data_IF_173176471582
#
_entry.id   IF_173176471582
#
_cell.length_a   1.000
_cell.length_b   1.000
_cell.length_c   1.000
_cell.angle_alpha   90.00
_cell.angle_beta   90.00
_cell.angle_gamma   90.00
#
_symmetry.space_group_name_H-M   'P 1'
#
loop_
_entity.id
_entity.type
_entity.pdbx_description
1 polymer ?
#
# COMPACT_ATOMS: atom_id res chain seq x y z
N UNK A 1 -32.81 -3.35 2.46
CA UNK A 1 -32.72 -4.18 1.03
C UNK A 1 -31.76 -2.49 0.55
N UNK A 2 -30.42 -3.34 -0.07
CA UNK A 2 -29.05 -2.84 -0.11
C UNK A 2 -29.35 -2.35 -2.14
N UNK A 3 -29.42 -0.76 -2.44
CA UNK A 3 -29.57 -0.92 -3.66
C UNK A 3 -28.57 -1.23 -4.81
N UNK A 4 -29.21 -1.76 -5.65
CA UNK A 4 -28.44 -2.41 -6.95
C UNK A 4 -26.98 -1.40 -7.19
N UNK A 5 -27.35 -0.35 -7.72
CA UNK A 5 -26.11 0.28 -7.66
C UNK A 5 -24.72 0.29 -6.89
N UNK A 6 -24.81 0.04 -5.68
CA UNK A 6 -23.80 -0.27 -4.69
C UNK A 6 -22.64 -1.99 -4.71
N UNK A 7 -23.72 -3.18 -5.67
CA UNK A 7 -23.24 -3.93 -6.55
C UNK A 7 -22.09 -3.95 -7.39
N UNK A 8 -23.29 -3.25 -8.04
CA UNK A 8 -22.18 -2.70 -9.45
C UNK A 8 -20.77 -2.21 -9.24
N UNK A 9 -21.14 -1.10 -8.61
CA UNK A 9 -19.55 -0.12 -8.63
C UNK A 9 -18.65 -1.05 -7.77
N UNK A 10 -18.72 -2.31 -6.61
CA UNK A 10 -17.89 -2.89 -5.86
C UNK A 10 -17.54 -3.87 -6.69
N UNK A 11 -18.22 -4.75 -7.50
CA UNK A 11 -17.64 -5.72 -8.13
C UNK A 11 -16.93 -4.70 -9.12
N UNK A 12 -16.86 -4.07 -10.00
CA UNK A 12 -16.30 -3.37 -10.83
C UNK A 12 -14.50 -2.84 -10.34
N UNK A 13 -14.65 -2.17 -8.94
CA UNK A 13 -13.40 -2.40 -7.49
C UNK A 13 -12.90 -3.32 -7.91
N UNK A 14 -13.13 -4.22 -7.33
CA UNK A 14 -12.78 -5.82 -6.76
C UNK A 14 -11.84 -5.90 -8.16
N UNK A 15 -12.68 -5.95 -9.00
CA UNK A 15 -11.68 -6.79 -10.84
C UNK A 15 -10.12 -5.20 -11.08
N UNK A 16 -10.31 -4.50 -10.66
CA UNK A 16 -9.43 -3.07 -10.59
C UNK A 16 -7.84 -3.64 -9.84
N UNK A 17 -8.56 -4.15 -8.67
CA UNK A 17 -7.77 -4.48 -7.57
C UNK A 17 -6.93 -6.01 -8.04
N UNK A 18 -7.84 -6.86 -8.67
CA UNK A 18 -7.49 -8.01 -9.04
C UNK A 18 -6.31 -7.67 -10.17
N UNK A 19 -6.97 -7.05 -11.54
CA UNK A 19 -6.60 -6.81 -12.56
C UNK A 19 -4.90 -6.00 -11.99
N UNK A 20 -4.59 -5.54 -11.45
CA UNK A 20 -3.59 -4.56 -10.66
C UNK A 20 -3.00 -5.36 -10.02
N UNK A 21 -2.97 -6.13 -9.09
CA UNK A 21 -2.43 -7.38 -8.52
C UNK A 21 -1.80 -8.62 -9.78
N UNK A 22 -2.55 -8.28 -10.63
CA UNK A 22 -2.22 -9.90 -11.78
C UNK A 22 -1.10 -9.12 -12.50
N UNK A 23 -0.86 -7.79 -12.78
CA UNK A 23 -0.34 -6.54 -13.44
C UNK A 23 1.34 -7.17 -12.55
N UNK A 24 1.60 -6.33 -11.36
CA UNK A 24 2.44 -6.79 -9.97
C UNK A 24 2.86 -8.08 -10.23
N UNK A 25 2.81 -8.73 -10.49
CA UNK A 25 2.81 -10.25 -10.24
C UNK A 25 3.59 -10.73 -11.48
N UNK A 26 3.19 -10.22 -13.10
CA UNK A 26 3.92 -10.20 -14.01
C UNK A 26 4.92 -9.53 -13.95
N UNK A 27 4.85 -8.47 -13.28
CA UNK A 27 6.39 -7.40 -13.39
C UNK A 27 7.33 -7.97 -12.16
N UNK A 28 6.54 -8.39 -11.05
CA UNK A 28 7.83 -8.74 -10.10
C UNK A 28 7.39 -10.38 -10.24
N UNK A 29 7.74 -11.47 -10.87
CA UNK A 29 7.43 -12.61 -10.28
C UNK A 29 8.52 -13.34 -9.38
N UNK A 30 9.51 -12.25 -8.94
CA UNK A 30 10.26 -13.12 -7.48
C UNK A 30 9.43 -12.76 -6.09
N UNK A 31 8.30 -12.01 -6.37
CA UNK A 31 7.32 -11.82 -5.08
C UNK A 31 6.44 -12.55 -5.10
N UNK A 32 5.79 -12.92 -4.33
CA UNK A 32 4.41 -13.63 -3.99
C UNK A 32 3.10 -12.45 -3.17
N UNK A 33 2.56 -12.51 -3.95
CA UNK A 33 0.94 -11.42 -3.64
C UNK A 33 0.21 -12.39 -2.72
N UNK A 34 -0.30 -12.34 -1.39
CA UNK A 34 -1.10 -13.18 -1.07
C UNK A 34 -2.31 -11.97 -0.34
N UNK A 35 -3.98 -12.51 -0.22
CA UNK A 35 -4.59 -11.72 0.72
C UNK A 35 -4.23 -12.37 2.28
N UNK A 36 -4.72 -10.84 3.18
CA UNK A 36 -4.19 -10.85 4.28
C UNK A 36 -5.16 -9.87 4.94
N UNK A 37 -5.32 -9.83 6.60
CA UNK A 37 -5.64 -8.79 7.12
C UNK A 37 -5.49 -7.42 7.35
N UNK A 38 -4.03 -7.52 6.55
CA UNK A 38 -3.25 -5.74 6.52
C UNK A 38 -2.33 -6.06 5.37
N UNK A 39 -2.41 -4.83 5.23
CA UNK A 39 -0.84 -4.61 4.08
C UNK A 39 0.49 -4.92 4.98
N UNK A 40 1.05 -5.89 4.68
CA UNK A 40 2.56 -5.90 4.93
C UNK A 40 3.79 -6.77 4.12
N UNK A 41 4.90 -6.46 4.03
CA UNK A 41 6.23 -7.04 3.64
C UNK A 41 6.37 -8.36 5.00
N UNK A 42 6.27 -9.55 4.33
CA UNK A 42 6.59 -10.66 5.62
C UNK A 42 8.01 -11.35 4.36
N UNK A 43 9.39 -10.95 5.15
CA UNK A 43 10.56 -11.54 4.06
C UNK A 43 10.47 -12.91 3.85
N UNK A 44 10.72 -13.51 3.00
CA UNK A 44 12.39 -12.90 2.07
C UNK A 44 11.09 -12.58 0.85
N UNK A 45 9.82 -13.03 0.54
CA UNK A 45 9.51 -12.55 -0.46
C UNK A 45 7.78 -12.29 -0.70
N UNK A 46 7.22 -12.59 0.59
CA UNK A 46 5.66 -12.66 0.48
C UNK A 46 5.28 -10.96 0.92
N UNK A 47 4.24 -10.62 -0.14
CA UNK A 47 3.71 -8.91 0.22
C UNK A 47 1.92 -9.47 0.72
N UNK A 48 1.90 -8.88 1.72
CA UNK A 48 0.18 -9.30 1.86
C UNK A 48 -0.84 -8.62 1.79
N UNK A 49 -1.53 -8.03 1.56
CA UNK A 49 -2.73 -7.25 0.86
C UNK A 49 -4.11 -7.64 1.50
N UNK A 50 -4.62 -6.44 1.71
CA UNK A 50 -6.33 -6.43 2.35
C UNK A 50 -7.14 -6.25 1.39
N UNK A 51 -7.75 -7.49 1.23
CA UNK A 51 -8.84 -6.89 0.83
C UNK A 51 -10.41 -6.01 0.97
N UNK A 52 -10.88 -5.25 0.37
CA UNK A 52 -11.91 -4.20 1.29
C UNK A 52 -13.27 -5.49 1.25
N UNK A 53 -13.49 -6.87 1.03
CA UNK A 53 -14.75 -7.32 1.38
C UNK A 53 -13.94 -8.70 2.73
N UNK A 54 -14.37 -9.12 3.45
CA UNK A 54 -14.43 -9.95 4.08
C UNK A 54 -14.56 -11.82 3.54
N UNK A 55 -15.57 -11.63 2.58
CA UNK A 55 -14.76 -12.91 1.69
C UNK A 55 -13.76 -13.73 2.24
N UNK A 56 -13.27 -14.73 2.05
CA UNK A 56 -12.73 -15.67 2.45
C UNK A 56 -12.24 -15.73 0.99
N UNK A 57 -10.98 -15.28 0.71
CA UNK A 57 -11.27 -15.98 -0.62
C UNK A 57 -10.41 -16.94 -1.01
N UNK A 58 -11.50 -17.88 -1.79
CA UNK A 58 -11.44 -19.19 -2.07
C UNK A 58 -10.11 -19.90 -2.80
N UNK A 59 -9.52 -20.09 -2.32
CA UNK A 59 -7.74 -20.77 -2.48
C UNK A 59 -7.24 -20.44 -3.58
N UNK A 60 -6.14 -20.00 -3.39
CA UNK A 60 -5.12 -19.63 -4.66
C UNK A 60 -5.68 -19.00 -6.18
N UNK A 61 -5.83 -17.74 -5.94
CA UNK A 61 -5.79 -16.32 -6.90
C UNK A 61 -4.82 -16.96 -7.96
N UNK A 62 -4.63 -17.57 -8.97
CA UNK A 62 -3.85 -17.72 -9.70
C UNK A 62 -3.85 -16.50 -10.95
N UNK A 63 -3.68 -15.65 -11.53
CA UNK A 63 -3.64 -14.95 -12.73
C UNK A 63 -4.23 -15.63 -13.72
N UNK A 64 -3.82 -16.62 -14.19
CA UNK A 64 -4.63 -17.49 -15.48
C UNK A 64 -6.43 -17.10 -15.21
N UNK A 65 -7.19 -17.00 -14.78
CA UNK A 65 -8.31 -16.78 -14.39
C UNK A 65 -8.42 -15.61 -15.38
N UNK A 66 -8.02 -14.63 -15.03
CA UNK A 66 -8.50 -12.93 -15.66
C UNK A 66 -8.23 -12.91 -17.57
N UNK A 67 -7.61 -14.20 -18.09
CA UNK A 67 -7.10 -14.04 -19.55
C UNK A 67 -8.57 -14.22 -20.46
N UNK A 68 -9.23 -14.93 -20.05
CA UNK A 68 -10.34 -15.33 -21.01
C UNK A 68 -11.66 -14.63 -21.71
N UNK A 69 -11.40 -13.44 -21.36
CA UNK A 69 -12.61 -12.71 -21.69
C UNK A 69 -12.26 -11.23 -22.22
N UNK A 70 -11.09 -10.93 -23.10
CA UNK A 70 -11.07 -9.95 -23.95
C UNK A 70 -10.91 -10.03 -25.14
N UNK A 71 -12.26 -10.62 -26.29
CA UNK A 71 -12.62 -10.19 -27.40
C UNK A 71 -12.60 -8.74 -27.44
N UNK A 72 -11.49 -8.09 -27.76
CA UNK A 72 -11.53 -6.62 -28.29
C UNK A 72 -12.34 -6.27 -29.51
N UNK A 73 -13.02 -5.88 -29.44
CA UNK A 73 -13.76 -5.28 -30.10
C UNK A 73 -13.76 -3.57 -30.14
N UNK A 74 -13.09 -3.31 -31.49
CA UNK A 74 -12.47 -2.07 -31.60
C UNK A 74 -14.51 -1.06 -31.91
N UNK A 75 -14.72 -0.68 -31.21
CA UNK A 75 -15.83 0.18 -31.50
C UNK A 75 -15.03 1.93 -31.63
N UNK A 76 -15.44 2.69 -32.58
CA UNK A 76 -15.80 3.71 -32.67
C UNK A 76 -15.67 4.86 -30.94
N UNK A 77 -14.44 5.39 -31.11
CA UNK A 77 -14.96 6.61 -30.24
C UNK A 77 -16.00 7.99 -30.56
N UNK A 78 -17.43 7.62 -30.12
CA UNK A 78 -18.27 8.78 -29.91
C UNK A 78 -17.89 9.72 -29.07
N UNK A 79 -17.64 10.90 -28.65
CA UNK A 79 -17.62 11.92 -27.73
C UNK A 79 -18.92 12.17 -26.54
N UNK A 80 -18.21 11.47 -25.39
CA UNK A 80 -18.77 11.15 -24.57
C UNK A 80 -19.04 12.35 -23.45
N UNK A 81 -20.26 12.91 -23.51
CA UNK A 81 -20.30 14.32 -22.65
C UNK A 81 -20.05 13.96 -20.94
N UNK A 82 -19.04 15.18 -20.42
CA UNK A 82 -19.07 14.85 -19.14
C UNK A 82 -19.97 15.03 -18.25
N UNK A 83 -20.49 13.59 -17.75
CA UNK A 83 -21.38 13.41 -16.42
C UNK A 83 -20.15 13.02 -15.51
N UNK A 84 -20.14 13.66 -14.19
CA UNK A 84 -19.34 13.28 -13.05
C UNK A 84 -19.74 12.00 -12.43
N UNK A 85 -19.09 10.80 -12.72
CA UNK A 85 -18.63 10.07 -12.18
C UNK A 85 -18.45 10.02 -10.48
N UNK A 86 -18.97 9.23 -9.65
CA UNK A 86 -18.83 9.28 -8.45
C UNK A 86 -17.42 9.07 -7.94
N UNK A 87 -16.61 10.21 -7.44
CA UNK A 87 -15.56 10.01 -6.98
C UNK A 87 -15.06 9.20 -5.96
N UNK A 88 -15.74 8.76 -5.36
CA UNK A 88 -15.53 7.70 -3.90
C UNK A 88 -14.71 6.23 -4.19
N UNK A 89 -15.60 6.01 -5.67
CA UNK A 89 -14.78 4.40 -5.95
C UNK A 89 -13.24 4.58 -6.53
N UNK A 90 -12.81 5.48 -6.93
CA UNK A 90 -11.54 6.02 -7.42
C UNK A 90 -10.48 6.08 -6.47
N UNK A 91 -10.87 6.30 -4.94
CA UNK A 91 -10.27 6.72 -3.89
C UNK A 91 -10.03 5.23 -3.25
N UNK A 92 -10.38 4.40 -2.59
CA UNK A 92 -10.48 2.67 -2.29
C UNK A 92 -9.35 2.18 -3.33
N UNK A 93 -9.36 2.35 -4.53
CA UNK A 93 -8.36 1.79 -5.26
C UNK A 93 -7.30 2.26 -5.18
N UNK A 94 -6.72 3.92 -5.41
CA UNK A 94 -5.91 4.35 -5.39
C UNK A 94 -5.01 4.26 -3.66
N UNK A 95 -5.89 4.16 -2.72
CA UNK A 95 -5.24 3.37 -1.35
C UNK A 95 -4.69 2.27 -1.20
N UNK A 96 -5.30 1.04 -2.01
CA UNK A 96 -4.88 0.09 -2.09
C UNK A 96 -3.37 -0.24 -2.92
N UNK A 97 -3.68 0.34 -4.21
CA UNK A 97 -2.49 0.53 -4.77
C UNK A 97 -1.41 1.26 -4.49
N UNK A 98 -1.45 2.48 -4.00
CA UNK A 98 -0.23 2.91 -3.12
C UNK A 98 0.25 2.09 -1.99
N UNK A 99 -0.36 1.32 -1.05
CA UNK A 99 -0.17 0.54 -0.43
C UNK A 99 0.82 -0.80 -0.53
N UNK A 100 -0.11 -1.21 -1.84
CA UNK A 100 0.97 -2.33 -2.64
C UNK A 100 2.17 -2.12 -2.96
N UNK A 101 2.38 -0.71 -3.27
CA UNK A 101 3.26 -0.15 -3.88
C UNK A 101 4.73 -0.16 -2.74
N UNK A 102 4.06 0.47 -1.59
CA UNK A 102 4.73 0.24 -0.74
C UNK A 102 5.42 -0.93 -0.13
N UNK A 103 4.50 -1.93 0.31
CA UNK A 103 4.98 -2.92 0.58
C UNK A 103 5.90 -3.82 -0.23
N UNK A 104 5.67 -3.30 -1.74
CA UNK A 104 6.65 -3.64 -2.88
C UNK A 104 7.98 -3.15 -2.19
N UNK A 105 8.01 -1.97 -2.30
CA UNK A 105 8.82 -1.05 -1.93
C UNK A 105 9.87 -1.57 -0.84
N UNK A 106 9.26 -2.33 0.63
CA UNK A 106 10.15 -2.79 1.51
C UNK A 106 10.25 -4.32 1.01
N UNK A 107 10.38 -4.88 0.03
CA UNK A 107 10.46 -6.33 -0.82
C UNK A 107 11.69 -5.98 -1.36
N UNK A 108 11.35 -5.07 -2.37
CA UNK A 108 12.47 -4.19 -3.32
C UNK A 108 14.11 -3.96 -2.49
N UNK A 109 13.55 -3.30 -1.26
CA UNK A 109 14.71 -2.62 -0.74
C UNK A 109 15.32 -3.85 0.51
N UNK A 110 14.81 -4.65 0.07
CA UNK A 110 15.59 -5.44 1.16
C UNK A 110 14.67 -5.06 2.80
N UNK A 111 13.78 -4.77 3.30
CA UNK A 111 14.03 -4.52 4.36
C UNK A 111 13.47 -5.30 5.31
N UNK A 112 13.95 -6.14 6.18
CA UNK A 112 13.70 -7.35 7.24
C UNK A 112 14.04 -7.20 8.43
N UNK A 113 14.89 -6.67 9.06
CA UNK A 113 14.42 -5.48 10.34
C UNK A 113 15.05 -4.38 10.47
N UNK A 114 14.83 -3.86 11.55
CA UNK A 114 15.51 -2.79 11.97
C UNK A 114 15.62 -2.94 13.32
N UNK A 115 16.86 -2.37 13.41
CA UNK A 115 17.40 -2.13 15.24
C UNK A 115 17.21 -1.03 16.14
N UNK A 116 17.31 -0.10 15.68
CA UNK A 116 16.72 0.89 16.42
C UNK A 116 15.36 1.78 16.14
N UNK A 117 14.56 2.10 16.83
CA UNK A 117 12.96 3.00 16.41
C UNK A 117 13.07 3.93 15.09
N UNK A 118 14.36 4.77 15.30
CA UNK A 118 14.65 5.51 14.38
C UNK A 118 14.69 4.85 13.20
N UNK A 119 15.23 3.89 13.01
CA UNK A 119 15.68 3.29 11.69
C UNK A 119 14.21 2.75 11.27
N UNK A 120 13.06 2.35 11.79
CA UNK A 120 11.85 2.18 11.15
C UNK A 120 11.49 3.55 10.72
N UNK A 121 11.38 4.35 10.96
CA UNK A 121 11.22 5.19 10.44
C UNK A 121 11.53 5.70 8.77
N UNK A 122 12.92 5.41 9.08
CA UNK A 122 13.96 5.84 7.96
C UNK A 122 13.40 4.74 6.60
N UNK A 123 13.22 3.39 7.48
CA UNK A 123 12.95 2.11 6.53
C UNK A 123 11.52 2.35 5.69
N UNK A 124 10.44 2.87 6.54
CA UNK A 124 9.21 3.28 5.62
C UNK A 124 9.61 4.41 4.93
N UNK A 125 10.01 5.47 5.28
CA UNK A 125 10.55 7.02 4.19
C UNK A 125 10.91 6.21 2.89
N UNK A 126 11.95 5.14 2.70
CA UNK A 126 12.93 4.48 1.86
C UNK A 126 11.95 3.84 1.49
N UNK A 127 10.88 2.92 1.80
CA UNK A 127 10.05 1.89 0.80
C UNK A 127 9.11 3.02 0.05
N UNK A 128 8.87 4.18 0.61
CA UNK A 128 8.21 5.00 -0.32
C UNK A 128 8.12 5.37 -1.08
N UNK A 129 9.91 5.72 -1.11
CA UNK A 129 11.02 6.50 -2.34
C UNK A 129 10.99 5.23 -3.56
N UNK A 130 11.07 4.51 -3.26
CA UNK A 130 11.27 3.31 -4.00
C UNK A 130 9.72 3.36 -4.80
N UNK A 131 8.59 3.20 -3.80
CA UNK A 131 7.23 3.21 -4.13
C UNK A 131 7.05 3.99 -5.48
N UNK A 132 7.52 5.51 -5.34
CA UNK A 132 7.52 6.41 -6.49
C UNK A 132 8.35 6.04 -7.18
N UNK A 133 9.32 5.66 -6.85
CA UNK A 133 10.13 5.26 -8.50
C UNK A 133 9.38 4.31 -9.27
N UNK A 134 9.03 3.17 -8.87
CA UNK A 134 8.41 2.01 -9.32
C UNK A 134 6.77 2.52 -9.82
N UNK A 135 6.02 3.70 -9.74
CA UNK A 135 5.22 4.00 -10.20
C UNK A 135 5.67 4.93 -11.50
N UNK A 136 6.93 5.51 -10.93
CA UNK A 136 7.53 6.59 -12.81
C UNK A 136 7.63 5.71 -13.95
N UNK A 137 8.10 4.65 -13.33
CA UNK A 137 9.04 3.56 -14.22
C UNK A 137 7.41 2.83 -15.72
N UNK A 138 6.40 2.95 -14.74
CA UNK A 138 5.20 2.36 -14.86
C UNK A 138 3.89 3.24 -15.27
N UNK A 139 4.16 4.26 -16.57
CA UNK A 139 3.42 5.44 -16.67
C UNK A 139 2.25 5.31 -17.08
N UNK A 140 1.89 3.82 -17.58
CA UNK A 140 0.83 3.19 -18.19
C UNK A 140 -0.27 2.96 -17.07
N UNK A 141 -0.44 2.94 -15.71
CA UNK A 141 -0.79 2.72 -14.57
C UNK A 141 -1.48 4.09 -14.54
N UNK A 142 -1.45 5.40 -14.83
CA UNK A 142 -1.77 6.57 -15.02
C UNK A 142 -2.83 6.40 -16.25
N UNK A 143 -3.20 5.45 -17.33
CA UNK A 143 -3.80 6.16 -18.27
C UNK A 143 -4.53 4.53 -17.56
N UNK A 144 -4.42 3.81 -17.53
CA UNK A 144 -5.16 2.16 -17.57
C UNK A 144 -6.04 1.81 -16.27
N UNK A 145 -5.22 2.42 -15.19
CA UNK A 145 -6.29 2.84 -13.25
C UNK A 145 -5.99 3.89 -13.28
N UNK A 146 -6.04 5.17 -14.14
CA UNK A 146 -6.42 6.41 -13.63
C UNK A 146 -5.46 6.53 -11.88
N UNK A 147 -3.89 6.04 -11.83
CA UNK A 147 -3.24 5.93 -10.76
C UNK A 147 -2.70 7.25 -10.36
N UNK A 148 -2.81 7.26 -9.36
CA UNK A 148 -1.93 8.86 -9.00
C UNK A 148 -0.98 8.51 -7.79
N UNK A 149 0.07 8.80 -7.93
CA UNK A 149 0.92 9.02 -7.33
C UNK A 149 1.12 10.35 -5.81
N UNK A 150 -0.32 10.37 -4.98
CA UNK A 150 0.00 10.95 -3.86
C UNK A 150 0.51 11.14 -2.76
N UNK A 151 1.16 12.48 -2.95
CA UNK A 151 2.29 13.08 -1.92
C UNK A 151 1.55 13.03 -0.41
N UNK A 152 0.31 13.54 -0.40
CA UNK A 152 -0.25 14.06 0.74
C UNK A 152 -0.78 12.54 1.48
N UNK A 153 -0.89 11.45 0.39
CA UNK A 153 -1.18 10.34 1.42
C UNK A 153 0.27 9.71 2.19
N UNK A 154 1.10 9.63 1.32
CA UNK A 154 2.51 9.49 1.57
C UNK A 154 2.86 10.05 2.79
N UNK A 155 2.67 11.25 2.92
CA UNK A 155 2.76 11.84 4.35
C UNK A 155 2.30 11.72 5.33
N UNK A 156 0.80 11.68 5.01
CA UNK A 156 0.48 10.78 6.22
C UNK A 156 0.13 9.73 7.07
N UNK A 157 0.86 8.63 5.71
CA UNK A 157 1.26 7.30 6.86
C UNK A 157 2.34 7.39 7.39
N UNK A 158 3.71 8.31 6.96
CA UNK A 158 4.92 8.63 7.51
C UNK A 158 4.61 9.68 8.70
N UNK A 159 3.21 10.41 8.98
CA UNK A 159 3.05 11.19 10.05
C UNK A 159 2.37 10.03 11.22
N UNK A 160 2.25 8.78 10.85
CA UNK A 160 1.36 7.70 12.32
C UNK A 160 3.39 7.00 12.45
N UNK A 161 3.80 7.53 11.62
CA UNK A 161 5.70 6.79 12.31
C UNK A 161 6.27 7.52 13.28
N UNK A 162 6.25 8.96 12.39
CA UNK A 162 6.84 10.10 13.14
C UNK A 162 6.01 10.40 14.76
N UNK A 163 4.56 10.40 14.92
CA UNK A 163 3.99 10.10 15.99
C UNK A 163 4.05 9.12 17.07
N UNK A 164 4.30 7.79 16.27
CA UNK A 164 4.59 6.61 17.51
C UNK A 164 5.70 6.82 17.79
N UNK A 165 6.75 7.26 16.72
CA UNK A 165 8.21 7.71 17.52
C UNK A 165 8.74 8.61 18.62
N UNK A 166 7.37 9.46 18.06
CA UNK A 166 7.73 10.57 19.47
C UNK A 166 7.07 9.98 20.88
N UNK A 167 6.00 9.25 20.68
CA UNK A 167 5.50 8.95 21.55
C UNK A 167 6.45 8.12 22.46
N UNK A 168 7.07 7.07 21.66
CA UNK A 168 8.36 6.29 22.36
C UNK A 168 9.42 6.92 22.80
N UNK A 169 9.80 7.93 22.09
CA UNK A 169 11.01 8.89 22.53
C UNK A 169 10.22 9.73 23.85
N UNK A 170 9.39 9.79 24.23
CA UNK A 170 8.79 11.15 25.13
C UNK A 170 8.80 10.19 26.85
N UNK A 171 9.70 11.01 27.68
CA UNK A 171 9.53 10.23 28.87
C UNK A 171 8.66 10.43 29.68
N UNK A 172 7.74 9.50 30.54
CA UNK A 172 6.66 9.47 31.11
C UNK A 172 6.76 10.32 31.91
N UNK A 173 7.65 10.34 32.73
CA UNK A 173 8.15 10.90 33.89
C UNK A 173 8.20 12.54 33.86
N UNK A 174 8.82 12.93 32.93
CA UNK A 174 9.23 14.36 32.50
C UNK A 174 8.89 14.94 31.45
N UNK A 175 8.42 14.52 30.40
CA UNK A 175 8.34 15.05 29.31
C UNK A 175 9.45 15.10 28.48
N UNK A 176 10.49 14.95 28.64
CA UNK A 176 11.33 14.92 28.06
C UNK A 176 11.77 14.31 27.07
N UNK A 177 12.26 14.34 26.06
CA UNK A 177 12.82 13.38 24.64
C UNK A 177 13.84 12.55 25.34
N UNK A 178 13.83 11.14 25.18
CA UNK A 178 15.13 10.25 25.78
C UNK A 178 15.84 10.11 24.17
N UNK A 179 16.44 9.19 24.54
CA UNK A 179 17.20 8.80 23.52
C UNK A 179 16.90 7.19 23.73
N UNK A 180 17.45 6.55 22.60
CA UNK A 180 17.77 4.59 22.18
C UNK A 180 19.20 3.86 22.47
N UNK A 181 19.13 3.71 22.98
CA UNK A 181 20.37 3.19 23.34
C UNK A 181 21.27 1.77 22.32
N UNK A 182 22.21 1.32 21.86
CA UNK A 182 21.97 0.54 21.25
C UNK A 182 21.24 -1.32 21.61
N UNK A 183 21.60 -1.55 22.72
CA UNK A 183 20.42 -2.66 23.20
C UNK A 183 18.72 -2.28 23.46
N UNK A 184 18.46 -1.29 22.15
CA UNK A 184 17.13 -0.98 22.08
C UNK A 184 16.32 -0.14 23.78
N UNK A 185 16.81 0.39 24.51
CA UNK A 185 16.50 0.90 25.78
C UNK A 185 16.20 1.95 25.94
N UNK A 186 15.11 3.00 26.14
CA UNK A 186 14.93 4.14 25.72
C UNK A 186 15.12 4.77 27.35
N UNK A 187 16.24 5.66 27.27
CA UNK A 187 16.72 6.36 28.37
C UNK A 187 16.60 7.76 28.18
N UNK A 188 15.85 8.47 29.70
CA UNK A 188 15.78 9.53 29.73
C UNK A 188 17.06 10.53 30.11
N UNK A 189 17.74 11.48 29.53
CA UNK A 189 18.85 12.33 29.71
C UNK A 189 18.65 12.94 31.51
N UNK A 190 17.15 12.91 31.85
CA UNK A 190 17.00 13.75 33.47
C UNK A 190 16.65 12.23 34.32
N UNK A 191 16.01 11.35 34.03
CA UNK A 191 15.77 10.65 34.79
C UNK A 191 16.70 9.74 35.45
N UNK A 192 16.84 9.21 34.10
CA UNK A 192 17.88 7.62 34.10
C UNK A 192 19.57 8.07 34.32
N UNK A 193 20.07 9.13 33.89
CA UNK A 193 21.39 9.57 33.84
C UNK A 193 21.54 10.34 34.96
N UNK A 194 20.61 10.52 36.15
CA UNK A 194 21.28 11.22 37.01
C UNK A 194 20.41 10.33 38.40
#
# INVERSE_FOLDING_TARGET
MAQPENLAQKTSQETLMLDFLCELQKLYPAFIFKAGSRFRFHPPKTIYYEMINNHEPTSNFTCQKAISTKNISTHHVTSVKNTSAPQSSNILFQSFALQLLHELGHAVSKHYSYHLSIERLKLETEAWQIAKKIFKLHPEWQINYRLTFDQDFVELHLDTYRHWLHQKATCPKCGLTMFQDPNQTWLCPHCDLF
#
